data_IF_062768784429
#
_entry.id   IF_062768784429
#
_cell.length_a   1.000
_cell.length_b   1.000
_cell.length_c   1.000
_cell.angle_alpha   90.00
_cell.angle_beta   90.00
_cell.angle_gamma   90.00
#
_symmetry.space_group_name_H-M   'P 1'
#
loop_
_entity.id
_entity.type
_entity.pdbx_description
1 polymer ?
#
# COMPACT_ATOMS: atom_id res chain seq x y z
N UNK A 1 6.55 0.83 32.10
CA UNK A 1 7.15 1.53 32.52
C UNK A 1 7.39 3.35 32.07
N UNK A 2 7.84 3.25 31.19
CA UNK A 2 7.99 4.49 30.58
C UNK A 2 6.84 5.30 30.78
N UNK A 3 5.86 4.88 30.43
CA UNK A 3 4.38 5.77 30.23
C UNK A 3 4.17 6.30 32.11
N UNK A 4 4.58 5.19 32.82
CA UNK A 4 4.35 5.63 34.14
C UNK A 4 5.50 7.07 34.11
N UNK A 5 6.69 6.82 34.01
CA UNK A 5 7.74 7.73 34.14
C UNK A 5 7.20 9.38 33.52
N UNK A 6 6.16 9.29 32.77
CA UNK A 6 5.69 10.34 32.21
C UNK A 6 6.34 10.81 30.86
N UNK A 7 6.58 9.48 30.00
CA UNK A 7 7.19 9.89 28.72
C UNK A 7 6.37 10.22 27.54
N UNK A 8 4.94 9.68 27.84
CA UNK A 8 3.85 10.16 27.15
C UNK A 8 2.67 11.07 27.55
N UNK A 9 2.69 10.47 28.85
CA UNK A 9 1.49 11.13 30.06
C UNK A 9 2.41 11.69 30.96
N UNK A 10 2.10 13.00 31.68
CA UNK A 10 2.28 13.51 33.64
C UNK A 10 1.57 12.75 34.08
N UNK A 11 1.99 12.31 34.84
CA UNK A 11 1.15 11.87 35.95
C UNK A 11 1.56 12.38 37.90
N UNK A 12 0.51 12.95 38.70
CA UNK A 12 0.90 13.54 40.37
C UNK A 12 2.00 12.56 40.67
N UNK A 13 2.88 12.87 41.24
CA UNK A 13 3.79 12.08 42.19
C UNK A 13 3.22 10.62 42.98
N UNK A 14 2.21 10.46 43.54
CA UNK A 14 1.92 9.50 44.46
C UNK A 14 1.23 9.07 43.40
N UNK A 15 0.51 9.43 42.64
CA UNK A 15 -0.33 8.32 41.44
C UNK A 15 1.00 7.60 40.52
N UNK A 16 1.80 8.48 40.20
CA UNK A 16 2.94 7.70 39.55
C UNK A 16 3.82 6.93 40.34
N UNK A 17 3.84 6.93 41.72
CA UNK A 17 4.43 5.78 42.66
C UNK A 17 3.01 4.46 43.00
N UNK A 18 2.58 4.77 43.01
CA UNK A 18 0.97 3.82 43.26
C UNK A 18 1.33 3.05 41.71
N UNK A 19 0.48 3.48 40.89
CA UNK A 19 1.46 2.60 39.39
C UNK A 19 2.05 2.27 39.20
N UNK A 20 3.98 2.95 39.74
CA UNK A 20 5.12 1.62 39.59
C UNK A 20 5.05 0.72 40.42
N UNK A 21 4.63 1.08 41.86
CA UNK A 21 4.34 -0.41 42.39
C UNK A 21 3.09 -1.58 42.01
N UNK A 22 1.84 -1.18 41.63
CA UNK A 22 1.02 -1.96 40.69
C UNK A 22 1.96 -2.61 39.86
N UNK A 23 2.30 -2.15 38.68
CA UNK A 23 3.47 -2.71 37.55
C UNK A 23 4.42 -3.41 38.58
N UNK A 24 5.22 -3.52 39.10
CA UNK A 24 6.14 -4.07 40.08
C UNK A 24 5.71 -5.42 40.05
N UNK A 25 4.56 -4.96 40.57
CA UNK A 25 3.31 -6.20 41.85
C UNK A 25 3.28 -7.21 40.40
N UNK A 26 2.66 -6.58 39.67
CA UNK A 26 2.02 -7.57 38.48
C UNK A 26 3.13 -8.17 37.77
N UNK A 27 4.23 -7.27 36.92
CA UNK A 27 4.73 -8.04 36.30
C UNK A 27 6.31 -8.09 36.78
N UNK A 28 6.80 -7.83 38.26
CA UNK A 28 8.02 -8.45 38.99
C UNK A 28 8.89 -7.12 38.32
N UNK A 29 10.08 -7.75 38.52
CA UNK A 29 11.14 -6.65 38.67
C UNK A 29 12.18 -6.88 37.74
N UNK A 30 12.09 -8.04 36.83
CA UNK A 30 12.58 -8.65 35.66
C UNK A 30 12.56 -7.67 34.47
N UNK A 31 13.46 -7.97 33.79
CA UNK A 31 13.36 -7.36 32.48
C UNK A 31 12.88 -8.48 31.68
N UNK A 32 11.89 -8.29 30.16
CA UNK A 32 11.64 -9.15 29.73
C UNK A 32 12.93 -9.36 29.15
N UNK A 33 13.19 -10.92 28.48
CA UNK A 33 14.49 -10.74 27.87
C UNK A 33 13.67 -11.74 26.71
N UNK A 34 12.71 -12.15 26.69
CA UNK A 34 11.94 -12.82 25.61
C UNK A 34 11.65 -12.26 24.16
N UNK A 35 11.70 -13.37 22.82
CA UNK A 35 11.75 -12.74 21.53
C UNK A 35 10.97 -12.65 21.00
N UNK A 36 11.10 -11.06 20.45
CA UNK A 36 9.63 -10.02 19.81
C UNK A 36 8.66 -11.17 18.96
N UNK A 37 9.26 -12.01 18.19
CA UNK A 37 8.98 -13.05 17.09
C UNK A 37 7.74 -13.97 17.72
N UNK A 38 8.45 -14.37 19.04
CA UNK A 38 7.45 -15.02 19.84
C UNK A 38 6.11 -14.27 20.55
N UNK A 39 6.07 -13.46 20.90
CA UNK A 39 5.41 -12.16 21.53
C UNK A 39 4.75 -12.12 20.30
N UNK A 40 5.01 -11.72 19.05
CA UNK A 40 4.12 -11.04 18.00
C UNK A 40 3.22 -12.77 17.70
N UNK A 41 3.98 -14.17 17.31
CA UNK A 41 3.14 -14.80 17.17
C UNK A 41 1.99 -15.34 17.99
N UNK A 42 2.31 -15.29 19.41
CA UNK A 42 1.42 -15.19 20.67
C UNK A 42 0.37 -14.30 20.67
N UNK A 43 0.08 -13.31 20.22
CA UNK A 43 -0.60 -11.71 19.77
C UNK A 43 -1.20 -12.75 18.89
N UNK A 44 -1.27 -12.94 17.80
CA UNK A 44 -1.62 -13.38 16.80
C UNK A 44 -2.90 -14.40 16.71
N UNK A 45 -1.83 -15.58 17.59
CA UNK A 45 -2.83 -17.06 18.03
C UNK A 45 -3.35 -16.27 19.11
N UNK A 46 -3.49 -15.74 19.83
CA UNK A 46 -4.79 -15.44 20.66
C UNK A 46 -6.15 -14.35 19.98
N UNK A 47 -5.15 -13.73 19.10
CA UNK A 47 -6.55 -12.96 18.21
C UNK A 47 -7.45 -13.76 17.51
N UNK A 48 -6.55 -14.62 17.00
CA UNK A 48 -7.89 -15.81 16.03
C UNK A 48 -8.59 -16.44 16.98
N UNK A 49 -7.95 -16.90 18.62
CA UNK A 49 -8.57 -17.40 18.97
C UNK A 49 -9.97 -16.95 20.14
N UNK A 50 -9.89 -15.46 19.61
CA UNK A 50 -10.43 -14.74 19.88
C UNK A 50 -12.02 -14.79 18.72
N UNK A 51 -11.78 -15.39 17.78
CA UNK A 51 -12.61 -15.32 16.19
C UNK A 51 -12.28 -14.12 15.61
N UNK A 52 -11.11 -13.05 15.81
CA UNK A 52 -10.85 -12.00 14.96
C UNK A 52 -10.15 -12.97 13.63
N UNK A 53 -10.19 -12.61 12.91
CA UNK A 53 -9.76 -12.54 11.38
C UNK A 53 -8.13 -12.37 11.09
N UNK A 54 -7.19 -13.15 11.69
CA UNK A 54 -6.45 -12.37 11.37
C UNK A 54 -5.32 -13.00 11.24
N UNK A 55 -4.81 -12.76 9.83
CA UNK A 55 -3.36 -14.04 9.42
C UNK A 55 -2.33 -13.91 9.91
N UNK A 56 -2.12 -15.09 9.83
CA UNK A 56 -0.98 -16.22 11.09
C UNK A 56 0.10 -15.91 10.03
N UNK A 57 1.55 -15.61 10.55
CA UNK A 57 1.91 -15.68 9.50
C UNK A 57 2.69 -16.92 8.82
N UNK A 58 3.14 -16.74 7.66
CA UNK A 58 3.43 -17.40 7.26
C UNK A 58 5.29 -18.10 7.39
N UNK A 59 5.74 -18.80 6.67
CA UNK A 59 7.49 -18.65 6.10
C UNK A 59 7.96 -17.71 6.36
N UNK A 60 7.09 -16.29 5.29
CA UNK A 60 8.11 -15.02 4.87
C UNK A 60 6.87 -14.00 6.01
N UNK A 61 7.88 -13.21 6.45
CA UNK A 61 6.95 -11.99 7.03
C UNK A 61 6.63 -10.80 5.71
N UNK A 62 5.41 -10.13 5.86
CA UNK A 62 4.85 -9.41 4.94
C UNK A 62 5.30 -8.01 5.92
N UNK A 63 4.96 -6.93 5.12
CA UNK A 63 5.54 -5.22 5.20
C UNK A 63 4.36 -5.40 6.66
N UNK A 64 3.41 -5.88 6.96
CA UNK A 64 2.72 -5.59 8.46
C UNK A 64 3.28 -6.52 9.84
N UNK A 65 3.59 -7.09 9.05
CA UNK A 65 4.43 -8.04 10.27
C UNK A 65 6.20 -7.49 10.67
N UNK A 66 5.82 -6.96 9.19
CA UNK A 66 7.75 -6.12 9.67
C UNK A 66 7.14 -4.93 10.50
N UNK A 67 6.28 -4.24 10.58
CA UNK A 67 5.85 -2.77 10.78
C UNK A 67 5.34 -2.96 12.39
N UNK A 68 4.58 -4.16 12.68
CA UNK A 68 4.25 -4.41 13.81
C UNK A 68 5.69 -4.97 14.67
N UNK A 69 6.61 -5.73 14.23
CA UNK A 69 7.33 -6.41 15.21
C UNK A 69 8.67 -5.27 15.02
N UNK A 70 8.83 -3.90 13.95
CA UNK A 70 9.43 -3.06 14.39
C UNK A 70 8.63 -2.12 15.67
N UNK A 71 7.58 -2.00 15.60
CA UNK A 71 7.03 -1.39 16.46
C UNK A 71 7.36 -1.93 17.83
N UNK A 72 7.19 -2.93 17.90
CA UNK A 72 7.27 -3.71 19.45
C UNK A 72 8.95 -3.54 19.57
N UNK A 73 9.48 -3.77 18.78
CA UNK A 73 11.42 -4.24 19.11
C UNK A 73 11.47 -2.57 19.90
N UNK A 74 11.27 -1.43 18.93
CA UNK A 74 11.10 0.17 19.77
C UNK A 74 10.60 0.16 20.54
N UNK A 75 9.17 -0.33 20.82
CA UNK A 75 8.90 -0.23 22.42
C UNK A 75 9.66 -0.82 23.84
N UNK A 76 9.71 -2.09 23.40
CA UNK A 76 10.23 -3.34 24.44
C UNK A 76 11.85 -3.28 24.65
N UNK A 77 12.68 -3.43 23.28
CA UNK A 77 14.47 -3.31 23.35
C UNK A 77 15.15 -2.33 22.95
N UNK A 78 14.25 -1.22 22.00
CA UNK A 78 15.26 -0.02 21.65
C UNK A 78 14.55 0.89 22.61
N UNK A 79 15.26 1.64 23.46
CA UNK A 79 14.61 3.21 24.76
C UNK A 79 15.80 4.35 23.51
N UNK A 80 16.33 4.23 22.61
CA UNK A 80 17.06 5.21 21.81
C UNK A 80 16.21 6.09 20.62
N UNK A 81 16.34 7.04 20.69
CA UNK A 81 16.16 7.37 19.61
C UNK A 81 16.76 7.49 17.78
N UNK A 82 16.29 6.79 16.58
CA UNK A 82 16.60 6.57 15.91
C UNK A 82 16.98 7.73 15.29
N UNK A 83 18.40 8.26 14.56
CA UNK A 83 18.94 9.21 14.64
C UNK A 83 19.38 9.51 12.98
N UNK A 84 19.43 8.22 12.21
CA UNK A 84 19.86 7.71 10.80
C UNK A 84 19.21 8.33 9.81
N UNK A 85 17.86 8.92 10.32
CA UNK A 85 16.89 8.90 9.40
C UNK A 85 16.44 10.64 9.54
N UNK A 86 16.79 11.46 8.99
CA UNK A 86 16.04 13.01 9.42
C UNK A 86 14.88 13.15 8.64
N UNK A 87 14.48 12.94 7.10
CA UNK A 87 13.44 13.26 6.12
C UNK A 87 13.40 11.52 5.50
N UNK A 88 11.78 11.24 5.71
CA UNK A 88 11.45 10.30 4.54
C UNK A 88 10.36 10.58 3.72
N UNK A 89 11.09 9.89 2.52
CA UNK A 89 9.61 10.15 1.16
C UNK A 89 9.15 8.66 1.23
N UNK A 90 7.86 8.76 1.18
CA UNK A 90 7.10 7.83 0.68
C UNK A 90 5.70 8.07 -0.53
N UNK A 91 6.52 6.93 -1.68
CA UNK A 91 5.65 7.25 -2.53
C UNK A 91 4.53 6.20 -2.67
N UNK A 92 3.57 5.92 -3.59
CA UNK A 92 2.71 5.53 -3.25
C UNK A 92 1.88 4.73 -2.22
N UNK A 93 1.88 6.01 -2.10
CA UNK A 93 1.46 5.91 0.23
C UNK A 93 0.28 4.94 0.28
N UNK A 94 -0.70 5.24 -0.94
CA UNK A 94 -2.31 4.71 -1.19
C UNK A 94 -2.16 2.97 -0.31
N UNK A 95 -1.27 2.64 -0.82
CA UNK A 95 -0.65 0.88 -0.85
C UNK A 95 -0.52 0.95 0.57
N UNK A 96 -0.18 1.36 1.55
CA UNK A 96 0.18 1.13 2.69
C UNK A 96 -0.88 1.30 3.48
N UNK A 97 -1.39 0.33 4.43
CA UNK A 97 -2.26 0.64 5.79
C UNK A 97 -1.61 1.46 6.88
N UNK A 98 -2.93 1.55 7.97
CA UNK A 98 -2.62 2.83 8.78
C UNK A 98 -1.54 2.04 10.03
N UNK A 99 -1.29 0.69 10.32
CA UNK A 99 -0.41 -0.10 10.87
C UNK A 99 1.33 0.51 10.65
N UNK A 100 1.10 0.55 8.96
CA UNK A 100 3.25 1.22 8.65
C UNK A 100 2.90 1.95 9.27
N UNK A 101 2.29 3.33 8.92
CA UNK A 101 2.42 4.61 9.37
C UNK A 101 2.34 4.85 10.88
N UNK A 102 1.63 4.46 11.68
CA UNK A 102 1.98 4.47 13.22
C UNK A 102 3.25 3.80 13.59
N UNK A 103 3.98 2.92 13.01
CA UNK A 103 4.84 2.14 13.27
C UNK A 103 5.90 3.30 13.00
N UNK A 104 6.28 3.49 11.36
CA UNK A 104 7.14 4.72 10.71
C UNK A 104 7.23 5.92 11.73
N UNK A 105 5.71 6.98 12.51
CA UNK A 105 5.69 7.61 13.27
C UNK A 105 6.25 7.50 14.62
N UNK A 106 6.23 6.44 15.13
CA UNK A 106 6.63 5.67 16.66
C UNK A 106 8.39 5.41 16.72
N UNK A 107 8.49 5.04 15.22
CA UNK A 107 9.86 4.32 15.24
C UNK A 107 10.69 5.25 15.06
N UNK A 108 10.68 6.85 14.30
CA UNK A 108 11.07 7.42 13.53
C UNK A 108 10.88 8.91 13.83
N UNK A 109 10.30 9.03 14.89
CA UNK A 109 9.87 10.32 16.06
C UNK A 109 10.32 11.83 15.51
N UNK A 110 11.33 11.49 15.18
CA UNK A 110 12.44 12.97 14.54
C UNK A 110 12.05 13.12 13.60
N UNK A 111 11.90 12.45 12.52
CA UNK A 111 11.96 12.32 10.99
C UNK A 111 10.89 13.52 10.47
N UNK A 112 11.06 14.21 9.91
CA UNK A 112 10.05 15.35 8.47
C UNK A 112 9.84 14.10 7.54
N UNK A 113 8.58 14.37 7.04
CA UNK A 113 7.77 14.05 6.10
C UNK A 113 7.08 13.80 4.99
N UNK A 114 7.22 13.51 3.69
CA UNK A 114 7.11 13.78 3.02
C UNK A 114 6.15 12.66 2.10
N UNK A 115 4.72 12.50 1.68
CA UNK A 115 4.21 11.83 1.63
C UNK A 115 2.99 11.92 0.30
N UNK A 116 3.25 11.01 -0.52
CA UNK A 116 2.79 11.22 -1.90
C UNK A 116 2.13 9.71 -2.25
N UNK A 117 0.54 10.07 -2.85
CA UNK A 117 0.05 8.62 -3.67
C UNK A 117 -1.30 9.50 -4.00
N UNK A 118 -1.93 8.12 -4.61
CA UNK A 118 -3.42 8.49 -5.02
C UNK A 118 -4.69 7.45 -4.67
N UNK A 119 -5.14 7.98 -3.77
CA UNK A 119 -6.12 6.94 -3.08
C UNK A 119 -7.23 6.14 -3.98
N UNK A 120 -7.47 6.77 -5.30
CA UNK A 120 -8.39 6.32 -5.94
C UNK A 120 -7.38 4.92 -6.95
N UNK A 121 -5.91 4.75 -6.61
CA UNK A 121 -4.72 4.41 -7.45
C UNK A 121 -4.91 3.36 -6.58
N UNK A 122 -5.80 2.76 -5.50
CA UNK A 122 -5.55 1.77 -4.50
C UNK A 122 -5.72 0.61 -4.19
N UNK A 123 -4.58 -0.25 -4.71
CA UNK A 123 -5.30 -1.84 -5.20
C UNK A 123 -5.21 -2.60 -4.08
N UNK A 124 -5.15 -2.53 -2.96
CA UNK A 124 -5.12 -3.41 -1.76
C UNK A 124 -6.17 -2.33 -1.04
N UNK A 125 -7.46 -3.15 -1.47
CA UNK A 125 -8.91 -2.81 -0.60
C UNK A 125 -8.69 -2.97 1.08
N UNK A 126 -8.54 -4.12 1.27
CA UNK A 126 -8.70 -4.36 3.17
C UNK A 126 -7.64 -3.70 3.64
N UNK A 127 -6.96 -3.02 3.35
CA UNK A 127 -5.69 -2.67 4.09
C UNK A 127 -5.09 -1.16 3.68
N UNK A 128 -4.96 -0.84 2.36
CA UNK A 128 -4.59 0.35 2.00
C UNK A 128 -5.40 1.36 2.59
N UNK A 129 -5.03 2.57 1.93
CA UNK A 129 -5.91 4.06 2.08
C UNK A 129 -7.06 4.36 1.41
N UNK A 130 -8.28 4.34 1.81
CA UNK A 130 -9.32 4.92 0.83
C UNK A 130 -9.57 6.12 0.79
N UNK A 131 -8.73 6.80 1.88
CA UNK A 131 -8.92 8.71 1.61
C UNK A 131 -7.81 8.96 2.78
N UNK A 132 -7.60 10.20 2.38
CA UNK A 132 -6.29 10.87 3.69
C UNK A 132 -6.88 11.64 4.83
N UNK A 133 -8.01 11.24 5.34
CA UNK A 133 -8.13 11.69 6.33
C UNK A 133 -7.21 11.08 7.96
N UNK A 134 -7.75 9.71 7.48
CA UNK A 134 -6.85 9.01 8.84
C UNK A 134 -5.95 9.42 8.79
N UNK A 135 -4.62 9.29 7.71
CA UNK A 135 -3.15 9.50 7.55
C UNK A 135 -2.84 11.31 8.13
N UNK A 136 -3.82 11.99 7.45
CA UNK A 136 -3.47 13.62 7.68
C UNK A 136 -3.96 13.40 9.23
N UNK A 137 -4.80 12.87 10.16
CA UNK A 137 -4.70 13.32 11.51
C UNK A 137 -3.88 12.32 12.06
N UNK A 138 -3.33 11.62 11.41
CA UNK A 138 -1.81 10.75 12.52
C UNK A 138 -0.15 11.89 12.06
N UNK A 139 -0.39 12.06 10.35
CA UNK A 139 0.70 12.47 10.23
C UNK A 139 1.22 13.96 10.26
N UNK A 140 -0.38 14.44 10.24
CA UNK A 140 0.15 15.87 10.01
C UNK A 140 -0.89 16.63 10.95
N UNK A 141 -0.39 16.65 12.40
CA UNK A 141 -1.10 17.18 13.38
C UNK A 141 -0.32 18.87 13.94
N UNK A 142 0.37 19.52 13.26
CA UNK A 142 1.31 20.53 13.65
C UNK A 142 0.66 21.48 12.58
N UNK A 143 0.62 22.62 12.85
CA UNK A 143 0.03 24.03 12.18
C UNK A 143 1.49 24.58 10.40
N UNK A 144 2.40 23.63 10.97
CA UNK A 144 3.65 23.47 9.93
C UNK A 144 3.54 22.54 8.48
N UNK A 145 2.45 21.62 9.17
CA UNK A 145 2.26 20.82 8.22
C UNK A 145 1.54 20.90 6.94
N UNK A 146 1.57 20.72 6.29
CA UNK A 146 1.05 20.99 4.82
C UNK A 146 0.54 19.77 3.70
N UNK A 147 -0.86 19.84 3.37
CA UNK A 147 -1.51 18.86 2.58
C UNK A 147 -1.76 19.58 1.21
N UNK A 148 -1.90 19.26 -0.01
CA UNK A 148 -1.71 19.39 -1.02
C UNK A 148 -2.19 18.71 -2.56
N UNK A 149 -3.07 19.13 -2.82
CA UNK A 149 -3.57 18.22 -4.40
C UNK A 149 -3.12 18.55 -5.38
N UNK A 150 -2.02 17.40 -6.28
CA UNK A 150 -1.92 18.24 -7.32
C UNK A 150 -2.61 17.44 -8.60
N UNK A 151 -3.75 18.37 -9.04
CA UNK A 151 -4.78 18.41 -9.86
C UNK A 151 -4.65 17.89 -11.10
N UNK A 152 -3.43 18.37 -11.89
CA UNK A 152 -2.74 18.59 -13.22
C UNK A 152 -2.50 17.11 -13.32
N UNK A 153 -3.00 16.61 -14.44
CA UNK A 153 -2.55 15.22 -15.10
C UNK A 153 -1.39 15.75 -16.43
N UNK A 154 -0.26 15.20 -16.74
CA UNK A 154 0.87 15.42 -17.84
C UNK A 154 0.55 13.89 -18.57
N UNK A 155 0.09 13.12 -18.03
CA UNK A 155 0.43 11.52 -18.67
C UNK A 155 -0.52 11.24 -19.33
N UNK A 156 -1.94 11.42 -18.78
CA UNK A 156 -3.00 10.59 -19.92
C UNK A 156 -4.14 11.86 -20.67
N UNK A 157 -4.21 11.42 -21.74
CA UNK A 157 -5.01 12.27 -22.65
C UNK A 157 -6.44 12.12 -21.99
N UNK A 158 -7.27 13.68 -22.69
CA UNK A 158 -8.32 13.59 -21.57
C UNK A 158 -9.26 13.00 -21.81
N UNK A 159 -9.63 12.25 -22.92
CA UNK A 159 -10.32 10.68 -23.27
C UNK A 159 -9.95 9.78 -22.43
N UNK A 160 -8.71 9.55 -21.53
CA UNK A 160 -8.27 8.59 -21.17
C UNK A 160 -8.69 9.37 -19.27
N UNK A 161 -9.09 10.29 -19.04
CA UNK A 161 -9.00 11.10 -17.92
C UNK A 161 -10.56 11.02 -17.75
N UNK A 162 -10.69 11.36 -18.56
CA UNK A 162 -12.11 11.45 -18.50
C UNK A 162 -13.31 10.18 -18.31
N UNK A 163 -12.59 8.99 -19.28
CA UNK A 163 -13.10 7.92 -18.48
C UNK A 163 -12.94 7.31 -17.49
N UNK A 164 -11.82 7.17 -17.03
CA UNK A 164 -11.02 7.08 -15.87
C UNK A 164 -11.74 7.80 -14.32
N UNK A 165 -12.01 8.87 -14.42
CA UNK A 165 -13.01 9.86 -13.85
C UNK A 165 -14.48 9.32 -13.90
N UNK A 166 -15.06 8.62 -14.66
CA UNK A 166 -16.60 8.70 -15.18
C UNK A 166 -16.63 7.25 -14.33
N UNK A 167 -15.47 6.34 -14.29
CA UNK A 167 -14.94 5.29 -13.60
C UNK A 167 -15.51 5.24 -12.15
N UNK A 168 -14.92 6.36 -11.57
CA UNK A 168 -14.61 6.61 -9.85
C UNK A 168 -15.88 7.20 -9.79
N UNK A 169 -16.55 7.88 -10.45
CA UNK A 169 -18.10 8.33 -10.12
C UNK A 169 -18.85 7.12 -9.56
N UNK A 170 -18.84 6.13 -9.94
CA UNK A 170 -19.52 4.94 -9.44
C UNK A 170 -19.03 3.56 -8.44
N UNK A 171 -17.88 4.48 -7.80
CA UNK A 171 -17.35 4.34 -6.99
C UNK A 171 -18.04 5.06 -5.31
N UNK A 172 -17.68 4.43 -4.37
CA UNK A 172 -17.75 4.86 -3.01
C UNK A 172 -16.52 6.09 -2.42
N UNK A 173 -15.29 6.00 -3.27
CA UNK A 173 -14.09 6.91 -2.45
C UNK A 173 -14.50 8.47 -3.04
N UNK A 174 -13.63 9.08 -2.13
CA UNK A 174 -13.72 10.84 -2.43
C UNK A 174 -12.87 11.35 -3.49
N UNK A 175 -13.43 11.64 -4.35
CA UNK A 175 -12.90 11.76 -5.99
C UNK A 175 -12.02 13.58 -5.69
N UNK A 176 -11.30 13.42 -6.05
CA UNK A 176 -10.54 14.60 -6.24
C UNK A 176 -10.02 14.78 -7.70
N UNK A 177 -10.61 15.56 -7.98
CA UNK A 177 -10.87 15.94 -9.40
C UNK A 177 -9.68 16.10 -10.17
N UNK A 178 -9.16 15.75 -11.54
CA UNK A 178 -8.27 15.68 -11.97
C UNK A 178 -8.49 17.12 -13.46
N UNK A 179 -7.38 17.61 -13.42
CA UNK A 179 -7.18 18.89 -14.83
C UNK A 179 -6.50 18.11 -15.92
N UNK A 180 -7.03 17.21 -16.53
CA UNK A 180 -5.66 16.80 -17.68
C UNK A 180 -5.29 17.97 -18.15
N UNK A 181 -4.20 17.72 -19.06
CA UNK A 181 -3.71 18.94 -20.10
C UNK A 181 -4.29 19.05 -21.03
N UNK A 182 -4.51 20.11 -22.05
CA UNK A 182 -5.13 19.89 -23.39
C UNK A 182 -4.32 18.77 -24.34
N UNK A 183 -4.40 17.56 -23.65
CA UNK A 183 -3.84 16.96 -24.94
C UNK A 183 -4.48 15.49 -25.69
N UNK A 184 -5.19 15.71 -27.09
CA UNK A 184 -6.20 14.84 -27.35
C UNK A 184 -5.52 13.60 -27.62
N UNK A 185 -6.22 12.22 -27.91
CA UNK A 185 -5.81 10.98 -28.09
C UNK A 185 -6.99 9.99 -28.74
N UNK A 186 -7.14 8.62 -28.71
CA UNK A 186 -8.20 8.11 -29.26
C UNK A 186 -9.17 8.01 -27.85
N UNK A 187 -10.55 7.63 -28.21
CA UNK A 187 -11.40 6.98 -27.00
C UNK A 187 -10.88 6.23 -26.85
N UNK A 188 -11.59 6.24 -25.25
CA UNK A 188 -11.55 4.44 -24.73
C UNK A 188 -12.68 3.53 -25.20
N UNK A 189 -11.97 2.21 -25.39
CA UNK A 189 -12.60 1.74 -25.84
C UNK A 189 -12.95 0.39 -25.43
N UNK A 190 -14.74 0.72 -25.15
CA UNK A 190 -15.02 -0.85 -23.96
C UNK A 190 -15.99 -1.96 -25.26
N UNK A 191 -15.24 -3.22 -24.79
CA UNK A 191 -15.85 -4.42 -25.70
C UNK A 191 -16.36 -5.18 -24.70
N UNK A 192 -17.99 -5.79 -24.90
CA UNK A 192 -18.22 -7.15 -24.16
C UNK A 192 -17.89 -8.34 -24.94
N UNK A 193 -17.70 -9.54 -23.86
CA UNK A 193 -17.29 -10.89 -24.64
C UNK A 193 -18.49 -11.86 -23.92
N UNK A 194 -18.68 -12.41 -25.20
CA UNK A 194 -19.85 -13.58 -23.96
C UNK A 194 -19.04 -14.86 -23.26
N UNK A 195 -17.88 -15.07 -23.73
CA UNK A 195 -16.99 -15.98 -23.24
C UNK A 195 -15.50 -15.57 -23.35
N UNK A 196 -14.92 -16.36 -23.35
CA UNK A 196 -13.08 -16.39 -22.81
C UNK A 196 -12.77 -16.55 -24.09
N UNK A 197 -12.97 -17.24 -25.27
CA UNK A 197 -12.93 -17.43 -26.33
C UNK A 197 -13.28 -16.17 -27.72
N UNK A 198 -14.01 -15.22 -27.20
CA UNK A 198 -14.48 -14.38 -27.58
C UNK A 198 -13.50 -13.03 -27.36
N UNK A 199 -13.31 -12.88 -25.87
CA UNK A 199 -12.28 -12.31 -25.52
C UNK A 199 -10.76 -12.84 -26.11
N UNK A 200 -10.11 -13.37 -25.99
CA UNK A 200 -9.02 -13.97 -26.58
C UNK A 200 -9.02 -13.60 -28.48
N UNK A 201 -9.88 -13.99 -29.19
CA UNK A 201 -10.33 -13.30 -30.14
C UNK A 201 -10.02 -11.64 -30.59
N UNK A 202 -10.77 -10.79 -29.74
CA UNK A 202 -10.39 -9.68 -29.84
C UNK A 202 -9.78 -8.81 -29.17
N UNK A 203 -9.40 -9.71 -28.23
CA UNK A 203 -7.80 -8.93 -27.90
C UNK A 203 -6.63 -9.03 -29.16
N UNK A 204 -6.60 -10.37 -29.52
CA UNK A 204 -5.54 -10.64 -30.29
C UNK A 204 -5.93 -9.17 -31.94
N UNK A 205 -7.16 -9.22 -31.74
CA UNK A 205 -7.81 -8.24 -32.93
C UNK A 205 -7.19 -7.16 -32.82
N UNK A 206 -7.66 -6.02 -31.46
CA UNK A 206 -7.02 -5.08 -30.87
C UNK A 206 -5.63 -4.89 -31.35
N UNK A 207 -4.63 -6.13 -30.61
CA UNK A 207 -3.53 -5.59 -30.62
C UNK A 207 -2.82 -5.53 -32.01
N UNK A 208 -3.58 -6.54 -33.22
CA UNK A 208 -3.01 -6.37 -34.57
C UNK A 208 -3.24 -4.92 -34.92
N UNK A 209 -4.48 -4.29 -34.56
CA UNK A 209 -4.72 -2.75 -34.80
C UNK A 209 -3.85 -1.83 -34.43
N UNK A 210 -3.44 -2.43 -33.23
CA UNK A 210 -2.85 -1.64 -32.75
C UNK A 210 -1.09 -1.32 -33.18
N UNK A 211 -0.62 -2.70 -33.33
CA UNK A 211 0.46 -2.91 -34.25
C UNK A 211 0.28 -2.15 -35.72
N UNK A 212 -0.30 -2.23 -36.46
CA UNK A 212 -0.96 -1.76 -37.62
C UNK A 212 -1.26 -0.09 -37.46
N UNK A 213 -0.91 0.49 -36.64
CA UNK A 213 -0.86 1.64 -35.85
C UNK A 213 0.63 2.30 -35.69
N UNK A 214 1.65 1.16 -35.62
CA UNK A 214 3.02 1.70 -34.84
C UNK A 214 3.13 2.01 -33.56
N UNK A 215 2.47 0.72 -32.64
CA UNK A 215 2.62 0.95 -31.55
C UNK A 215 3.46 -0.31 -31.27
N UNK A 216 4.77 0.11 -30.42
CA UNK A 216 5.41 -1.32 -30.55
C UNK A 216 5.50 -1.18 -29.06
N UNK A 217 5.29 -1.10 -28.15
CA UNK A 217 4.95 -1.64 -26.70
C UNK A 217 3.30 -1.85 -26.58
N UNK A 218 3.00 -2.95 -26.00
CA UNK A 218 1.62 -3.18 -25.52
C UNK A 218 1.21 -4.52 -24.95
N UNK A 219 1.05 -3.74 -23.47
CA UNK A 219 0.38 -4.37 -21.83
C UNK A 219 -1.42 -4.68 -21.80
N UNK A 220 -1.41 -6.08 -21.98
CA UNK A 220 -2.29 -6.58 -21.52
C UNK A 220 -2.46 -6.89 -20.24
N UNK A 221 -3.25 -6.54 -19.25
CA UNK A 221 -3.60 -6.01 -17.88
C UNK A 221 -4.54 -7.13 -17.91
N UNK A 222 -4.43 -7.84 -16.62
CA UNK A 222 -4.84 -9.02 -16.22
C UNK A 222 -5.64 -8.90 -14.80
N UNK A 223 -6.74 -9.14 -14.05
CA UNK A 223 -6.75 -9.01 -12.73
C UNK A 223 -5.94 -9.77 -11.59
N UNK A 224 -5.12 -10.63 -12.25
CA UNK A 224 -4.54 -11.52 -11.23
C UNK A 224 -3.58 -12.20 -12.00
N UNK A 225 -2.56 -13.38 -11.15
CA UNK A 225 -1.69 -13.98 -12.21
C UNK A 225 -2.38 -14.92 -12.86
N UNK A 226 -3.78 -15.49 -12.06
CA UNK A 226 -4.30 -17.19 -12.80
C UNK A 226 -4.57 -16.72 -13.79
N UNK A 227 -5.38 -15.39 -14.33
CA UNK A 227 -5.53 -14.93 -14.92
C UNK A 227 -4.71 -14.46 -16.17
N UNK A 228 -3.61 -13.72 -16.05
CA UNK A 228 -2.87 -13.76 -16.66
C UNK A 228 -1.67 -14.80 -17.26
N UNK A 229 -1.84 -15.96 -16.57
CA UNK A 229 -1.17 -17.10 -16.63
C UNK A 229 -2.27 -17.80 -18.08
N UNK A 230 -3.25 -17.39 -17.81
CA UNK A 230 -4.21 -18.24 -18.81
C UNK A 230 -4.39 -17.23 -20.16
N UNK A 231 -4.57 -16.05 -20.04
CA UNK A 231 -4.75 -15.49 -21.38
C UNK A 231 -3.00 -15.27 -22.01
N UNK A 232 -1.98 -15.56 -21.63
CA UNK A 232 -0.77 -15.37 -22.13
C UNK A 232 -0.54 -16.64 -22.61
N UNK A 233 -1.03 -18.03 -22.02
CA UNK A 233 -1.13 -19.32 -22.92
C UNK A 233 -2.17 -19.66 -23.95
N UNK A 234 -3.17 -18.84 -24.03
CA UNK A 234 -4.03 -18.61 -25.20
C UNK A 234 -3.54 -17.41 -26.18
N UNK A 235 -2.85 -16.48 -26.35
CA UNK A 235 -2.67 -15.55 -26.74
C UNK A 235 -0.92 -16.35 -27.50
N UNK A 236 -0.29 -16.48 -26.98
CA UNK A 236 1.20 -17.14 -26.94
C UNK A 236 0.35 -18.86 -28.23
N UNK A 237 -0.51 -19.26 -28.28
CA UNK A 237 -0.99 -20.08 -29.68
C UNK A 237 -1.22 -19.44 -31.31
N UNK A 238 -0.85 -17.80 -31.03
CA UNK A 238 -1.09 -17.11 -32.06
C UNK A 238 -0.52 -15.76 -32.17
N UNK A 239 0.12 -15.54 -31.11
CA UNK A 239 1.43 -13.78 -31.48
C UNK A 239 2.45 -14.44 -30.46
N UNK A 240 3.45 -13.29 -31.20
CA UNK A 240 4.62 -13.57 -29.84
C UNK A 240 4.25 -12.73 -28.76
N UNK A 241 4.69 -12.73 -27.40
CA UNK A 241 4.77 -12.44 -26.33
C UNK A 241 5.94 -12.52 -25.76
N UNK A 242 6.38 -11.61 -25.11
CA UNK A 242 7.29 -11.23 -24.57
C UNK A 242 7.51 -11.67 -22.86
N UNK A 243 8.11 -12.38 -22.34
CA UNK A 243 8.14 -12.67 -20.43
C UNK A 243 8.42 -11.59 -20.06
N UNK A 244 7.55 -11.05 -18.98
CA UNK A 244 7.95 -10.23 -18.06
C UNK A 244 7.90 -11.21 -16.48
N UNK A 245 8.98 -10.92 -16.10
CA UNK A 245 9.39 -11.93 -14.87
C UNK A 245 9.82 -10.39 -14.09
N UNK A 246 10.25 -11.40 -12.79
CA UNK A 246 10.50 -10.27 -11.64
C UNK A 246 12.43 -10.08 -12.01
N UNK A 247 12.97 -10.78 -12.74
CA UNK A 247 14.39 -10.70 -13.48
C UNK A 247 14.29 -9.94 -14.49
N UNK A 248 12.95 -9.14 -15.11
CA UNK A 248 13.25 -8.17 -16.27
C UNK A 248 14.01 -7.20 -15.72
N UNK A 249 14.71 -6.42 -16.09
CA UNK A 249 15.68 -5.40 -16.02
C UNK A 249 14.95 -4.10 -16.66
N UNK A 250 14.33 -4.23 -17.49
CA UNK A 250 14.19 -3.32 -18.73
C UNK A 250 12.89 -3.67 -19.27
N UNK A 251 11.85 -2.77 -19.74
CA UNK A 251 10.69 -2.93 -20.36
C UNK A 251 11.02 -2.91 -21.92
N UNK A 252 11.32 -3.76 -22.70
CA UNK A 252 11.28 -3.84 -24.03
C UNK A 252 10.15 -3.58 -24.75
N UNK A 253 10.25 -3.55 -26.41
CA UNK A 253 9.71 -3.46 -27.01
C UNK A 253 8.71 -5.15 -27.52
N UNK A 254 7.57 -4.98 -27.32
CA UNK A 254 6.58 -5.97 -27.93
C UNK A 254 5.16 -6.17 -27.13
N UNK A 255 4.76 -7.23 -27.16
CA UNK A 255 3.19 -7.48 -26.30
C UNK A 255 3.62 -8.41 -25.01
N UNK A 256 3.23 -7.44 -24.07
CA UNK A 256 3.52 -8.03 -22.73
C UNK A 256 2.07 -8.41 -22.16
N UNK A 257 1.76 -9.21 -21.22
CA UNK A 257 1.00 -9.63 -20.33
C UNK A 257 1.14 -9.81 -18.92
N UNK A 258 0.48 -8.69 -18.23
CA UNK A 258 1.08 -8.72 -17.03
C UNK A 258 -0.40 -8.83 -15.92
N UNK A 259 -0.18 -9.43 -15.00
CA UNK A 259 -1.22 -9.14 -13.76
C UNK A 259 -0.86 -7.75 -13.01
N UNK A 260 -2.32 -6.90 -12.24
CA UNK A 260 -2.29 -6.00 -11.85
C UNK A 260 -1.73 -5.65 -10.39
#
# INVERSE_FOLDING_TARGET
ENEIYGKYYSYPQEEQKRLLRHYQTYFGKREWNGSIFELYDDFLMEQAAKGNHVPLPGTALDLYDLAALAYLYKRIKETEVIQEASHVVIDEAQDFGMMVYGSLKYCLSKCTYTIMGDVSQNSYFDYGLTDWEELRSLMLPDKFDYFGLLRKSYRNTVEISNYATDILYHGTFPIYPIEPIIRHGKEVRTTGCEDERQLIRETIKTIAQWQAFGYETIAVICRDEEEAGSVSAELRKKIEIHEFNAETEEFGSGIMVIPI
#
